data_IF_758956487977
#
_entry.id   IF_758956487977
#
_cell.length_a   1.000
_cell.length_b   1.000
_cell.length_c   1.000
_cell.angle_alpha   90.00
_cell.angle_beta   90.00
_cell.angle_gamma   90.00
#
_symmetry.space_group_name_H-M   'P 1'
#
loop_
_entity.id
_entity.type
_entity.pdbx_description
1 polymer ?
#
# COMPACT_ATOMS: atom_id res chain seq x y z
N UNK A 1 20.90 4.74 34.84
CA UNK A 1 20.56 5.94 33.72
C UNK A 1 19.58 5.27 32.99
N UNK A 2 18.58 6.01 32.63
CA UNK A 2 17.45 5.44 31.53
C UNK A 2 18.40 4.57 30.63
N UNK A 3 16.93 3.52 30.43
CA UNK A 3 17.50 2.74 29.16
C UNK A 3 17.02 3.69 28.04
N UNK A 4 18.28 3.86 26.90
CA UNK A 4 17.78 4.61 25.59
C UNK A 4 17.89 3.91 24.70
N UNK A 5 16.42 3.70 24.07
CA UNK A 5 15.63 3.48 22.79
C UNK A 5 15.88 4.23 21.13
N UNK A 6 16.33 3.81 20.56
CA UNK A 6 16.68 4.67 19.02
C UNK A 6 15.36 3.89 18.53
N UNK A 7 14.86 4.81 17.31
CA UNK A 7 12.94 4.77 16.56
C UNK A 7 14.16 5.51 15.29
N UNK A 8 14.33 4.53 14.23
CA UNK A 8 15.05 5.12 12.91
C UNK A 8 13.09 5.19 11.81
N UNK A 9 12.64 6.52 11.50
CA UNK A 9 11.92 6.66 11.32
C UNK A 9 10.66 6.90 11.76
N UNK A 10 10.28 8.51 11.59
CA UNK A 10 9.63 9.04 12.23
C UNK A 10 7.28 8.71 11.27
N UNK A 11 7.68 7.83 10.22
CA UNK A 11 6.00 7.31 10.12
C UNK A 11 5.47 6.59 10.95
N UNK A 12 4.17 6.66 10.38
CA UNK A 12 3.23 5.68 11.03
C UNK A 12 3.80 4.52 12.04
N UNK A 13 4.75 3.36 11.53
CA UNK A 13 4.61 2.41 12.99
C UNK A 13 6.14 3.31 13.83
N UNK A 14 7.14 3.71 13.26
CA UNK A 14 7.99 4.32 14.48
C UNK A 14 7.22 5.55 15.26
N UNK A 15 6.33 5.94 14.80
CA UNK A 15 5.72 7.15 15.97
C UNK A 15 4.37 6.26 17.01
N UNK A 16 4.25 5.07 16.84
CA UNK A 16 3.29 4.16 17.10
C UNK A 16 4.14 3.36 18.27
N UNK A 17 5.41 2.77 17.65
CA UNK A 17 6.30 2.15 18.46
C UNK A 17 6.75 3.09 19.72
N UNK A 18 6.63 4.57 19.39
CA UNK A 18 7.47 5.23 20.30
C UNK A 18 6.73 5.73 21.27
N UNK A 19 4.88 5.78 20.80
CA UNK A 19 3.99 6.22 22.00
C UNK A 19 3.86 4.84 23.13
N UNK A 20 3.96 3.64 22.57
CA UNK A 20 4.45 2.56 23.61
C UNK A 20 5.57 2.45 24.51
N UNK A 21 6.48 2.68 23.53
CA UNK A 21 7.60 3.12 24.77
C UNK A 21 8.12 4.39 25.78
N UNK A 22 7.12 5.40 25.41
CA UNK A 22 6.88 6.72 26.13
C UNK A 22 6.19 6.23 27.33
N UNK A 23 5.55 5.26 27.35
CA UNK A 23 4.84 4.90 29.05
C UNK A 23 5.65 4.02 29.57
N UNK A 24 6.81 4.33 29.81
CA UNK A 24 7.93 3.22 30.60
C UNK A 24 9.13 4.17 30.53
N UNK A 25 9.97 3.86 31.67
CA UNK A 25 10.90 4.83 31.60
C UNK A 25 12.14 4.79 31.06
N UNK A 26 11.85 4.79 29.94
CA UNK A 26 13.09 4.90 28.92
C UNK A 26 13.40 6.41 27.71
N UNK A 27 14.36 6.61 27.73
CA UNK A 27 14.81 7.82 27.30
C UNK A 27 14.69 7.37 25.80
N UNK A 28 13.87 7.82 24.97
CA UNK A 28 13.15 7.41 23.52
C UNK A 28 14.02 8.74 22.66
N UNK A 29 14.61 8.54 21.53
CA UNK A 29 15.09 8.81 20.51
C UNK A 29 14.09 8.73 19.04
N UNK A 30 13.46 9.19 18.21
CA UNK A 30 13.21 9.37 16.83
C UNK A 30 13.91 9.82 16.29
N UNK A 31 15.04 9.31 15.25
CA UNK A 31 15.33 10.13 14.08
C UNK A 31 14.68 10.01 12.78
N UNK A 32 14.54 11.06 11.89
CA UNK A 32 13.98 11.50 11.17
C UNK A 32 14.91 11.81 9.80
N UNK A 33 15.41 11.30 8.56
CA UNK A 33 16.18 11.61 7.76
C UNK A 33 15.22 13.36 7.08
N UNK A 34 13.98 13.23 6.96
CA UNK A 34 13.42 14.51 6.07
C UNK A 34 13.34 15.80 7.62
N UNK A 35 12.92 17.12 7.16
CA UNK A 35 12.51 18.00 7.95
C UNK A 35 11.07 18.15 8.98
N UNK A 36 10.30 16.96 8.71
CA UNK A 36 9.27 16.82 9.61
C UNK A 36 8.84 15.36 9.50
N UNK A 37 8.60 14.68 10.77
CA UNK A 37 7.55 13.30 10.98
C UNK A 37 6.71 12.97 9.68
N UNK A 38 6.36 11.93 9.22
CA UNK A 38 4.98 11.18 8.77
C UNK A 38 4.79 11.75 7.22
N UNK A 39 5.54 11.94 6.44
CA UNK A 39 5.45 13.13 5.00
C UNK A 39 4.34 11.98 4.47
N UNK A 40 4.50 10.55 4.06
CA UNK A 40 4.03 9.84 3.46
C UNK A 40 2.59 9.89 3.92
N UNK A 41 2.17 9.83 4.99
CA UNK A 41 1.10 10.01 5.88
C UNK A 41 0.18 11.00 5.42
N UNK A 42 0.60 12.47 5.69
CA UNK A 42 0.16 13.36 4.85
C UNK A 42 -0.08 13.85 3.56
N UNK A 43 0.52 12.81 2.66
CA UNK A 43 0.65 12.93 1.53
C UNK A 43 -0.46 11.64 0.91
N UNK A 44 -1.12 10.55 1.52
CA UNK A 44 -1.64 9.72 1.83
C UNK A 44 -3.22 10.93 2.16
N UNK A 45 -3.40 11.71 3.00
CA UNK A 45 -4.26 12.30 3.74
C UNK A 45 -4.34 13.50 3.19
N UNK A 46 -3.96 14.01 1.92
CA UNK A 46 -4.39 14.87 1.13
C UNK A 46 -5.37 15.33 0.83
N UNK A 47 -6.34 14.28 -0.03
CA UNK A 47 -7.76 13.90 0.18
C UNK A 47 -8.72 13.71 0.97
N UNK A 48 -8.17 13.34 1.72
CA UNK A 48 -8.90 12.37 3.07
C UNK A 48 -7.99 11.24 3.29
N UNK A 49 -7.67 11.17 4.81
CA UNK A 49 -6.97 9.99 5.24
C UNK A 49 -7.71 9.13 5.46
N UNK A 50 -7.96 8.44 4.38
CA UNK A 50 -8.18 6.76 5.08
C UNK A 50 -7.68 5.79 5.60
N UNK A 51 -7.85 6.20 6.85
CA UNK A 51 -6.98 6.08 8.60
C UNK A 51 -7.35 3.61 8.58
N UNK A 52 -8.24 3.64 8.37
CA UNK A 52 -8.55 1.82 8.68
C UNK A 52 -9.95 1.47 7.72
N UNK A 53 -10.41 0.72 8.02
CA UNK A 53 -11.49 -0.17 7.24
C UNK A 53 -12.49 -1.15 8.53
N UNK A 54 -13.78 -0.84 8.28
CA UNK A 54 -14.63 -1.29 9.63
C UNK A 54 -15.52 -2.44 9.46
N UNK A 55 -14.85 -3.19 8.56
CA UNK A 55 -15.17 -4.49 8.48
C UNK A 55 -14.97 -5.38 9.37
N UNK A 56 -15.57 -6.36 9.40
CA UNK A 56 -15.05 -7.50 10.41
C UNK A 56 -13.98 -7.80 10.47
N UNK A 57 -13.11 -7.95 11.80
CA UNK A 57 -11.60 -8.09 11.79
C UNK A 57 -11.38 -9.39 10.76
N UNK A 58 -12.31 -10.91 10.65
CA UNK A 58 -11.35 -11.75 10.46
C UNK A 58 -11.36 -11.70 9.02
N UNK A 59 -12.42 -11.08 8.23
CA UNK A 59 -12.57 -10.74 6.48
C UNK A 59 -11.39 -9.62 6.37
N UNK A 60 -11.07 -8.52 7.25
CA UNK A 60 -10.10 -7.72 7.57
C UNK A 60 -8.39 -7.94 6.95
N UNK A 61 -7.98 -9.21 8.05
CA UNK A 61 -7.30 -10.08 7.71
C UNK A 61 -6.91 -10.65 6.87
N UNK A 62 -7.68 -11.29 5.95
CA UNK A 62 -7.73 -12.00 4.40
C UNK A 62 -6.94 -10.97 3.70
N UNK A 63 -7.15 -9.57 3.74
CA UNK A 63 -6.78 -8.55 3.04
C UNK A 63 -4.90 -8.85 2.81
N UNK A 64 -4.46 -9.04 3.80
CA UNK A 64 -3.35 -9.68 3.48
C UNK A 64 -2.40 -10.72 3.28
N UNK A 65 -1.11 -10.47 2.33
CA UNK A 65 -0.50 -11.73 1.67
C UNK A 65 -0.12 -12.22 3.43
N UNK A 66 0.11 -11.80 3.93
CA UNK A 66 1.06 -12.49 5.36
C UNK A 66 -0.38 -12.31 6.48
N UNK A 67 -1.36 -12.82 5.84
CA UNK A 67 -2.82 -13.04 6.73
C UNK A 67 -2.17 -13.69 8.32
N UNK A 68 -1.85 -14.91 8.32
CA UNK A 68 -1.31 -15.91 9.48
C UNK A 68 -0.45 -14.89 10.47
N UNK A 69 0.90 -14.10 9.81
CA UNK A 69 1.82 -13.53 10.53
C UNK A 69 1.22 -12.40 10.86
N UNK A 70 0.62 -11.02 10.86
CA UNK A 70 -0.29 -9.81 11.00
C UNK A 70 -1.42 -10.27 11.98
N UNK A 71 -2.11 -11.56 11.94
CA UNK A 71 -3.66 -11.30 12.21
C UNK A 71 -3.64 -11.32 14.07
N UNK A 72 -2.49 -11.95 14.79
CA UNK A 72 -2.73 -11.07 16.22
C UNK A 72 -2.23 -9.88 16.72
N UNK A 73 -1.68 -9.12 15.86
CA UNK A 73 -1.25 -7.89 15.91
C UNK A 73 -2.65 -6.84 15.61
N UNK A 74 -3.09 -7.22 14.61
CA UNK A 74 -4.18 -6.60 13.82
C UNK A 74 -5.28 -6.93 15.03
N UNK A 75 -6.21 -8.08 15.30
CA UNK A 75 -7.12 -8.01 16.34
C UNK A 75 -7.25 -7.45 17.21
N UNK A 76 -6.06 -7.22 17.42
CA UNK A 76 -5.52 -6.58 18.92
C UNK A 76 -5.44 -4.84 19.04
N UNK A 77 -5.11 -4.16 17.60
CA UNK A 77 -5.13 -2.89 17.43
C UNK A 77 -6.33 -2.47 15.74
N UNK A 78 -7.13 -3.34 16.21
CA UNK A 78 -7.93 -3.26 14.99
C UNK A 78 -8.53 -2.03 14.51
N UNK A 79 -9.49 -1.94 13.78
CA UNK A 79 -10.39 -0.58 12.90
C UNK A 79 -11.07 0.33 14.39
N UNK A 80 -11.66 -0.44 15.78
CA UNK A 80 -12.35 -0.25 16.65
C UNK A 80 -10.92 0.62 17.56
N UNK A 81 -10.38 0.08 18.08
CA UNK A 81 -9.03 0.30 18.50
C UNK A 81 -8.58 1.78 17.37
N UNK A 82 -8.46 1.78 16.84
CA UNK A 82 -7.86 2.83 15.80
C UNK A 82 -8.83 3.81 16.04
N UNK A 83 -9.96 3.96 15.80
CA UNK A 83 -11.28 5.19 16.32
C UNK A 83 -11.13 5.80 17.17
N UNK A 84 -11.15 4.70 19.07
CA UNK A 84 -11.00 5.03 19.87
C UNK A 84 -9.40 5.73 20.03
N UNK A 85 -8.45 5.11 20.02
CA UNK A 85 -7.14 6.50 19.95
C UNK A 85 -6.59 7.20 19.21
N UNK A 86 -7.80 7.84 17.96
CA UNK A 86 -7.93 9.02 17.64
C UNK A 86 -8.71 9.84 18.37
N UNK A 87 -9.77 9.29 18.58
CA UNK A 87 -10.71 10.08 20.03
C UNK A 87 -10.37 10.34 20.85
N UNK A 88 -9.10 9.62 21.69
CA UNK A 88 -7.98 10.11 22.53
C UNK A 88 -7.21 11.02 22.40
N UNK A 89 -6.92 11.49 21.12
CA UNK A 89 -6.39 12.63 20.46
C UNK A 89 -7.06 13.94 20.05
N UNK A 90 -8.31 14.03 20.50
CA UNK A 90 -9.11 14.71 19.92
C UNK A 90 -9.53 14.34 18.80
N UNK A 91 -9.43 13.55 18.30
CA UNK A 91 -10.11 13.60 16.73
C UNK A 91 -11.32 12.90 16.13
N UNK A 92 -12.49 13.22 15.80
CA UNK A 92 -13.41 12.23 15.66
C UNK A 92 -12.80 11.91 14.43
N UNK A 93 -14.03 10.69 14.21
CA UNK A 93 -13.98 9.76 13.03
C UNK A 93 -15.66 9.25 12.33
N UNK A 94 -15.40 8.94 11.22
CA UNK A 94 -16.55 8.53 10.47
C UNK A 94 -16.54 7.09 10.14
N UNK A 95 -17.50 6.34 9.85
CA UNK A 95 -17.07 5.44 8.82
C UNK A 95 -18.24 5.74 7.76
N UNK A 96 -17.17 5.78 6.29
CA UNK A 96 -17.84 5.60 5.19
C UNK A 96 -18.73 4.43 4.22
N UNK A 97 -19.73 4.77 3.57
CA UNK A 97 -20.51 3.58 3.19
C UNK A 97 -19.39 2.69 2.00
N UNK A 98 -18.80 3.06 2.11
CA UNK A 98 -17.62 1.83 1.88
C UNK A 98 -16.91 0.94 2.63
N UNK A 99 -17.39 1.11 3.57
CA UNK A 99 -16.47 0.52 5.43
C UNK A 99 -15.00 1.58 5.70
N UNK A 100 -14.86 2.43 4.73
CA UNK A 100 -13.34 3.20 4.68
C UNK A 100 -13.67 3.72 6.07
N UNK A 101 -12.62 4.29 7.19
CA UNK A 101 -12.58 5.06 8.09
C UNK A 101 -11.87 6.27 8.19
N UNK A 102 -12.62 7.71 8.13
CA UNK A 102 -11.74 8.73 7.89
C UNK A 102 -11.73 9.42 9.25
N UNK A 103 -11.13 10.53 9.69
CA UNK A 103 -11.22 11.52 10.24
C UNK A 103 -12.21 12.80 9.83
N UNK A 104 -13.22 13.15 10.72
CA UNK A 104 -14.37 14.46 10.50
C UNK A 104 -13.78 14.67 9.41
N UNK A 105 -13.06 16.03 10.14
CA UNK A 105 -12.11 17.18 9.01
C UNK A 105 -11.51 16.53 7.83
N UNK A 106 -11.56 15.38 7.45
CA UNK A 106 -10.73 14.88 5.92
C UNK A 106 -9.35 15.19 5.58
N UNK A 107 -8.92 15.44 6.79
CA UNK A 107 -7.63 16.03 6.63
C UNK A 107 -6.26 15.03 7.69
N UNK A 108 -5.23 14.62 7.46
CA UNK A 108 -4.59 14.08 8.34
C UNK A 108 -3.63 14.93 9.29
N UNK A 109 -3.18 16.53 8.92
CA UNK A 109 -2.63 17.34 9.47
C UNK A 109 -3.25 16.89 10.68
N UNK A 110 -3.93 17.63 11.19
CA UNK A 110 -4.73 17.52 12.83
C UNK A 110 -4.57 16.71 13.65
N UNK A 111 -4.72 15.28 12.76
CA UNK A 111 -4.27 14.06 13.70
C UNK A 111 -2.59 14.06 14.30
N UNK A 112 -1.99 14.48 13.00
CA UNK A 112 -0.22 14.02 13.47
C UNK A 112 0.09 15.00 13.89
N UNK A 113 -0.57 16.46 14.35
CA UNK A 113 -0.19 17.29 15.39
C UNK A 113 -0.49 16.88 16.20
N UNK A 114 -1.73 16.55 16.78
CA UNK A 114 -2.07 16.03 17.91
C UNK A 114 -1.49 14.85 18.51
N UNK A 115 -0.66 13.92 18.02
CA UNK A 115 0.13 12.85 18.10
C UNK A 115 1.44 13.35 18.36
N UNK A 116 1.86 14.07 17.25
CA UNK A 116 3.52 14.30 17.96
C UNK A 116 3.14 15.51 19.21
N UNK A 117 2.68 16.12 19.40
CA UNK A 117 1.91 16.67 20.60
C UNK A 117 2.20 16.13 22.35
N UNK A 118 1.49 15.03 21.72
CA UNK A 118 1.63 13.89 23.38
C UNK A 118 2.34 13.27 23.09
N UNK A 119 3.03 12.67 22.23
CA UNK A 119 4.90 12.51 22.37
C UNK A 119 5.93 12.86 22.91
N UNK A 120 5.49 13.98 22.56
CA UNK A 120 6.47 15.40 22.90
C UNK A 120 6.32 15.33 24.80
N UNK A 121 5.07 15.73 24.95
CA UNK A 121 4.75 15.70 26.34
C UNK A 121 5.18 14.35 27.58
N UNK A 122 5.09 13.32 26.30
CA UNK A 122 5.65 12.06 26.96
C UNK A 122 7.09 12.20 27.17
N UNK A 123 7.61 13.20 26.88
CA UNK A 123 9.26 12.97 27.08
C UNK A 123 9.62 12.67 25.42
N UNK A 124 9.02 12.07 24.67
CA UNK A 124 9.79 11.76 23.25
C UNK A 124 11.06 12.79 22.51
N UNK A 125 12.15 12.53 22.14
CA UNK A 125 12.81 13.30 21.59
C UNK A 125 13.04 13.21 19.80
N UNK A 126 13.01 14.17 19.15
CA UNK A 126 12.75 14.42 17.84
C UNK A 126 14.18 14.94 17.24
N UNK A 127 14.90 14.00 16.87
CA UNK A 127 15.96 14.77 15.61
C UNK A 127 15.27 14.77 14.22
N UNK A 128 14.90 15.44 13.78
CA UNK A 128 14.71 15.65 12.24
C UNK A 128 16.18 16.50 11.81
N UNK A 129 16.15 15.90 10.15
CA UNK A 129 17.34 15.84 9.25
C UNK A 129 18.10 15.05 9.80
N UNK A 130 17.94 14.06 10.55
CA UNK A 130 19.33 12.70 10.75
C UNK A 130 19.34 11.46 9.96
N UNK A 131 20.07 11.71 9.00
CA UNK A 131 19.88 10.38 8.55
C UNK A 131 20.63 9.21 9.30
N UNK A 132 20.53 7.83 9.57
CA UNK A 132 21.44 6.83 9.86
C UNK A 132 21.93 6.37 8.27
N UNK A 133 23.07 6.18 8.95
CA UNK A 133 23.95 5.73 7.58
C UNK A 133 24.20 4.14 7.99
N UNK A 134 25.03 3.88 9.46
CA UNK A 134 25.27 2.36 9.63
C UNK A 134 24.43 2.08 10.78
N UNK A 135 24.60 1.01 10.82
CA UNK A 135 24.09 -0.15 12.18
C UNK A 135 24.96 -1.13 12.44
N UNK A 136 25.69 -1.27 13.46
CA UNK A 136 26.29 -2.15 14.14
C UNK A 136 25.98 -2.85 15.23
N UNK A 137 25.76 -4.10 15.47
CA UNK A 137 24.89 -4.57 17.25
C UNK A 137 23.83 -3.24 17.34
N UNK A 138 24.37 -2.75 18.81
CA UNK A 138 23.39 -1.99 19.63
C UNK A 138 23.80 -0.36 18.67
N UNK A 139 25.31 -0.50 18.22
CA UNK A 139 25.68 1.00 17.52
C UNK A 139 24.95 1.89 16.49
N UNK A 140 24.48 3.26 16.43
CA UNK A 140 24.26 3.52 15.41
C UNK A 140 25.28 5.09 15.00
N UNK A 141 25.06 4.77 13.52
CA UNK A 141 26.04 5.90 12.94
C UNK A 141 24.82 6.80 12.20
N UNK A 142 24.72 8.56 12.57
CA UNK A 142 24.05 9.46 12.04
C UNK A 142 24.93 10.28 11.46
N UNK A 143 24.02 10.94 10.47
CA UNK A 143 24.63 12.36 9.74
C UNK A 143 23.76 13.26 9.88
N UNK A 144 24.41 14.56 10.84
CA UNK A 144 23.17 15.30 10.51
C UNK A 144 23.50 16.46 9.63
N UNK A 145 22.03 16.47 8.82
CA UNK A 145 22.19 17.21 7.53
C UNK A 145 22.24 18.66 7.52
N UNK A 146 22.25 19.09 8.69
CA UNK A 146 22.11 21.10 8.41
C UNK A 146 23.50 21.01 9.10
N UNK A 147 24.21 20.27 9.40
CA UNK A 147 25.81 20.27 10.09
C UNK A 147 26.83 19.65 9.17
N UNK A 148 26.23 18.79 8.86
CA UNK A 148 26.97 17.59 7.96
C UNK A 148 28.23 17.05 8.98
N UNK A 149 27.97 16.97 10.28
CA UNK A 149 28.28 16.71 11.33
C UNK A 149 28.07 14.95 11.16
N UNK A 150 28.99 14.05 11.56
CA UNK A 150 28.80 12.27 11.76
C UNK A 150 28.97 12.15 13.30
N UNK A 151 27.96 11.30 13.42
CA UNK A 151 28.61 11.10 15.32
C UNK A 151 27.64 9.81 15.24
N UNK A 152 28.34 8.89 16.12
CA UNK A 152 28.23 7.60 16.67
C UNK A 152 27.92 7.38 18.16
N UNK A 153 26.27 6.64 18.02
CA UNK A 153 25.51 6.88 19.26
C UNK A 153 25.05 4.89 19.96
N UNK A 154 24.88 5.07 21.01
CA UNK A 154 24.65 3.59 21.45
C UNK A 154 23.57 3.40 22.23
N UNK A 155 22.46 2.27 21.72
CA UNK A 155 20.97 2.18 22.56
C UNK A 155 21.29 0.87 22.87
N UNK A 156 20.22 0.84 24.07
CA UNK A 156 19.84 -0.54 24.91
C UNK A 156 18.77 -1.20 23.75
N UNK A 157 17.82 -0.66 22.77
CA UNK A 157 17.40 -1.28 21.59
C UNK A 157 16.99 -0.25 20.11
N UNK A 158 16.81 -0.76 19.30
CA UNK A 158 17.18 -0.01 18.35
C UNK A 158 15.44 -0.62 17.40
N UNK A 159 15.04 0.25 17.39
CA UNK A 159 13.27 0.60 15.96
C UNK A 159 13.59 0.64 14.76
N UNK A 160 14.10 -0.31 13.85
CA UNK A 160 13.57 0.42 12.55
C UNK A 160 11.92 0.31 12.21
N UNK A 161 11.75 1.64 11.70
CA UNK A 161 10.73 2.19 10.84
C UNK A 161 10.34 3.03 9.88
N UNK A 162 12.08 2.33 8.99
CA UNK A 162 12.23 3.29 7.74
C UNK A 162 11.30 3.16 6.61
N UNK A 163 10.24 2.09 6.45
CA UNK A 163 9.67 1.79 5.45
C UNK A 163 10.10 1.15 4.27
N UNK A 164 9.38 1.21 3.17
CA UNK A 164 9.56 0.48 1.86
C UNK A 164 10.57 1.28 1.23
N UNK A 165 10.29 1.54 -0.26
CA UNK A 165 11.11 2.31 -0.96
C UNK A 165 9.99 3.19 -1.95
N UNK A 166 9.03 2.95 -2.09
CA UNK A 166 7.88 3.85 -2.47
C UNK A 166 8.25 5.62 -1.96
N UNK A 167 7.68 6.10 -3.36
CA UNK A 167 7.78 7.87 -2.60
C UNK A 167 8.95 8.54 -2.05
N UNK A 168 10.10 7.70 -2.03
CA UNK A 168 11.66 7.86 -1.64
C UNK A 168 11.99 9.65 -1.54
N UNK A 169 11.04 10.77 -2.22
CA UNK A 169 11.46 11.76 -1.77
C UNK A 169 10.85 12.06 -0.48
N UNK A 170 10.18 11.16 -0.14
CA UNK A 170 9.25 11.63 1.55
C UNK A 170 9.71 10.58 2.58
N UNK A 171 10.70 10.58 2.47
CA UNK A 171 11.82 9.61 3.06
C UNK A 171 11.70 8.05 3.22
N UNK A 172 11.32 7.28 2.55
CA UNK A 172 11.63 5.67 2.71
C UNK A 172 12.51 5.44 0.96
N UNK A 173 13.80 5.78 1.40
CA UNK A 173 14.50 5.45 0.38
C UNK A 173 15.06 3.84 -0.18
N UNK A 174 15.16 3.17 1.04
CA UNK A 174 15.56 1.69 1.14
C UNK A 174 17.20 1.67 1.49
N UNK A 175 18.00 2.70 2.12
CA UNK A 175 19.04 2.96 2.23
C UNK A 175 19.27 1.95 3.24
N UNK A 176 18.19 1.33 4.09
CA UNK A 176 18.49 0.27 5.46
C UNK A 176 18.84 -0.68 4.74
N UNK A 177 18.25 -1.09 3.92
CA UNK A 177 18.48 -2.57 3.07
C UNK A 177 20.14 -3.07 3.24
N UNK A 178 21.08 -2.23 3.04
CA UNK A 178 22.49 -2.89 2.86
C UNK A 178 22.58 -3.14 4.77
N UNK A 179 21.95 -2.78 5.53
CA UNK A 179 22.01 -3.32 6.73
C UNK A 179 21.61 -4.90 7.06
N UNK A 180 21.16 -5.51 6.17
CA UNK A 180 20.67 -7.20 6.37
C UNK A 180 21.54 -7.71 4.53
N UNK A 181 21.44 -8.69 5.20
CA UNK A 181 21.96 -9.65 4.07
C UNK A 181 20.48 -9.91 3.22
N UNK A 182 21.23 -10.01 1.82
CA UNK A 182 20.43 -10.06 0.37
C UNK A 182 18.73 -11.28 0.65
N UNK A 183 19.24 -12.33 1.34
CA UNK A 183 18.45 -13.08 1.88
C UNK A 183 17.77 -13.12 2.92
N UNK A 184 17.73 -11.70 3.36
CA UNK A 184 16.84 -11.66 4.85
C UNK A 184 15.74 -10.85 4.07
N UNK A 185 15.79 -10.52 2.99
CA UNK A 185 15.29 -9.21 2.43
C UNK A 185 14.39 -9.75 1.04
N UNK A 186 13.20 -10.12 1.34
CA UNK A 186 12.27 -9.80 -0.39
C UNK A 186 12.53 -8.74 -1.15
N UNK A 187 12.63 -9.07 -2.47
CA UNK A 187 12.77 -7.90 -3.39
C UNK A 187 11.87 -7.58 -3.41
N UNK A 188 11.69 -5.97 -3.47
CA UNK A 188 10.51 -4.75 -3.54
C UNK A 188 9.48 -4.83 -4.64
N UNK A 189 8.20 -4.73 -4.77
CA UNK A 189 7.88 -4.42 -6.35
C UNK A 189 6.58 -3.88 -5.65
N UNK A 190 6.46 -3.10 -6.95
CA UNK A 190 5.12 -2.04 -6.62
C UNK A 190 3.88 -2.52 -6.53
N UNK A 191 3.30 -2.00 -5.61
CA UNK A 191 2.37 -2.67 -4.82
C UNK A 191 1.19 -1.39 -5.00
N UNK A 192 -0.15 -1.66 -5.35
CA UNK A 192 -1.54 -0.41 -5.70
C UNK A 192 -0.88 0.77 -6.86
N UNK A 193 -0.02 0.38 -7.68
CA UNK A 193 0.19 1.01 -8.61
C UNK A 193 -0.59 0.93 -10.22
N UNK A 194 -0.16 1.81 -11.11
CA UNK A 194 -0.74 1.60 -12.34
C UNK A 194 -0.26 0.51 -12.81
N UNK A 195 -0.51 0.01 -14.10
CA UNK A 195 -0.27 -0.98 -14.81
C UNK A 195 0.33 -0.63 -16.48
N UNK A 196 1.28 -0.97 -17.19
CA UNK A 196 1.42 -0.43 -17.86
C UNK A 196 1.21 -0.96 -19.63
N UNK A 197 0.56 -0.42 -20.43
CA UNK A 197 0.53 -1.08 -21.99
C UNK A 197 0.89 0.45 -23.05
N UNK A 198 1.83 -0.40 -24.00
CA UNK A 198 1.78 1.01 -25.04
C UNK A 198 0.75 0.55 -25.99
N UNK A 199 0.21 2.04 -25.59
CA UNK A 199 -1.30 2.35 -27.18
C UNK A 199 -1.00 2.67 -28.17
N UNK A 200 -1.74 2.79 -29.09
CA UNK A 200 -1.31 3.14 -30.28
C UNK A 200 -2.48 4.37 -30.00
N UNK A 201 -1.92 5.30 -31.27
CA UNK A 201 -2.39 6.98 -31.78
C UNK A 201 -3.72 6.86 -31.61
N UNK A 202 -4.84 5.86 -31.50
CA UNK A 202 -6.27 5.87 -31.53
C UNK A 202 -6.80 6.08 -30.48
N UNK A 203 -6.11 5.37 -29.59
CA UNK A 203 -6.45 5.09 -28.12
C UNK A 203 -6.54 6.90 -27.34
N UNK A 204 -5.59 8.02 -27.55
CA UNK A 204 -5.20 9.06 -27.29
C UNK A 204 -6.59 10.20 -26.87
N UNK A 205 -7.43 10.05 -27.63
CA UNK A 205 -8.79 10.71 -27.30
C UNK A 205 -9.84 9.94 -25.74
N UNK A 206 -9.53 8.66 -25.15
CA UNK A 206 -9.60 8.53 -24.13
C UNK A 206 -9.23 8.21 -23.10
N UNK A 207 -8.08 8.86 -23.09
CA UNK A 207 -6.76 8.89 -21.97
C UNK A 207 -7.79 9.66 -21.19
N UNK A 208 -7.63 9.54 -19.31
CA UNK A 208 -8.37 9.67 -18.49
C UNK A 208 -9.69 9.48 -18.30
N UNK A 209 -10.20 8.67 -19.62
CA UNK A 209 -11.79 8.33 -19.54
C UNK A 209 -11.92 7.30 -18.63
N UNK A 210 -12.82 6.93 -18.02
CA UNK A 210 -13.38 5.68 -17.19
C UNK A 210 -14.03 4.61 -17.94
N UNK A 211 -12.97 3.79 -17.62
CA UNK A 211 -14.34 2.27 -17.74
C UNK A 211 -15.14 2.15 -16.82
N UNK A 212 -16.69 2.25 -16.58
CA UNK A 212 -17.32 2.33 -16.11
C UNK A 212 -17.66 0.26 -15.75
N UNK A 213 -18.12 0.35 -14.20
CA UNK A 213 -18.97 -0.70 -14.22
C UNK A 213 -18.30 -2.04 -14.86
N UNK A 214 -17.03 -2.42 -14.54
CA UNK A 214 -16.48 -3.45 -15.47
C UNK A 214 -16.15 -4.73 -14.46
N UNK A 215 -15.62 -5.61 -15.31
CA UNK A 215 -15.14 -6.57 -13.59
C UNK A 215 -14.13 -7.02 -14.55
N UNK A 216 -12.93 -7.33 -13.64
CA UNK A 216 -10.83 -7.55 -14.21
C UNK A 216 -10.94 -8.87 -12.94
N UNK A 217 -9.60 -9.90 -13.87
CA UNK A 217 -9.52 -10.69 -12.92
C UNK A 217 -7.95 -10.84 -13.62
N UNK A 218 -7.21 -11.88 -13.09
CA UNK A 218 -5.74 -12.47 -13.67
C UNK A 218 -6.12 -13.81 -13.28
N UNK A 219 -5.44 -14.65 -14.28
CA UNK A 219 -5.56 -16.12 -14.48
C UNK A 219 -6.42 -16.81 -14.22
N UNK A 220 -7.25 -17.91 -12.92
CA UNK A 220 -8.00 -18.17 -12.12
C UNK A 220 -8.98 -17.29 -11.13
N UNK A 221 -8.34 -16.63 -10.83
CA UNK A 221 -8.49 -15.24 -9.61
C UNK A 221 -10.17 -14.67 -10.16
N UNK A 222 -10.77 -14.76 -8.89
CA UNK A 222 -12.15 -14.07 -8.74
C UNK A 222 -12.79 -12.95 -9.56
N UNK A 223 -13.49 -12.52 -10.41
CA UNK A 223 -13.54 -11.66 -10.88
C UNK A 223 -14.01 -10.68 -9.32
N UNK A 224 -13.43 -9.60 -9.86
CA UNK A 224 -13.78 -7.98 -9.21
C UNK A 224 -14.20 -7.42 -10.21
N UNK A 225 -15.45 -6.43 -9.48
CA UNK A 225 -16.35 -5.49 -10.28
C UNK A 225 -15.79 -3.84 -9.62
N UNK A 226 -15.86 -2.81 -10.92
CA UNK A 226 -14.91 -2.14 -10.55
C UNK A 226 -15.01 -0.85 -12.01
N UNK A 227 -13.93 0.26 -11.68
CA UNK A 227 -14.36 1.39 -12.57
C UNK A 227 -12.62 1.27 -12.81
N UNK A 228 -12.02 1.50 -13.96
CA UNK A 228 -10.55 1.47 -14.33
C UNK A 228 -10.41 2.77 -15.09
N UNK A 229 -9.69 3.58 -14.91
CA UNK A 229 -9.02 4.69 -16.02
C UNK A 229 -8.17 4.21 -16.85
N UNK A 230 -8.45 4.50 -18.14
CA UNK A 230 -7.88 4.57 -19.17
C UNK A 230 -6.80 5.59 -18.92
N UNK A 231 -5.29 5.74 -18.77
CA UNK A 231 -4.23 6.79 -18.84
C UNK A 231 -3.23 6.46 -19.79
N UNK A 232 -2.77 7.51 -20.33
CA UNK A 232 -1.28 7.92 -21.41
C UNK A 232 -0.63 6.24 -21.19
N UNK A 233 -0.41 5.78 -20.50
CA UNK A 233 0.52 4.71 -19.83
C UNK A 233 0.06 3.61 -19.81
N UNK A 234 -1.03 3.38 -19.63
CA UNK A 234 -1.92 2.13 -19.48
C UNK A 234 -3.22 2.27 -18.55
N UNK A 235 -3.26 1.19 -17.55
CA UNK A 235 -4.27 1.63 -16.99
C UNK A 235 -4.06 1.23 -15.22
N UNK A 236 -4.77 2.34 -14.88
CA UNK A 236 -5.27 2.65 -13.15
C UNK A 236 -6.36 2.56 -12.39
N UNK A 237 -6.78 2.82 -11.16
CA UNK A 237 -7.47 2.95 -10.30
C UNK A 237 -7.22 1.76 -8.95
N UNK A 238 -8.48 1.80 -8.22
CA UNK A 238 -8.67 1.01 -7.07
C UNK A 238 -9.05 -0.86 -7.76
N UNK A 239 -9.89 -0.73 -8.86
CA UNK A 239 -10.12 -2.04 -9.75
C UNK A 239 -8.31 -2.99 -10.11
N UNK A 240 -7.38 -1.95 -10.56
CA UNK A 240 -6.33 -2.59 -11.15
C UNK A 240 -5.40 -3.01 -9.54
N UNK A 241 -5.55 -1.88 -8.63
CA UNK A 241 -5.12 -2.61 -7.53
C UNK A 241 -5.01 -3.71 -6.96
N UNK A 242 -6.49 -3.74 -7.12
CA UNK A 242 -7.38 -5.30 -6.12
C UNK A 242 -6.19 -6.24 -6.69
N UNK A 243 -5.96 -6.61 -8.68
CA UNK A 243 -5.40 -7.11 -9.74
C UNK A 243 -3.90 -7.35 -9.07
N UNK A 244 -3.40 -6.26 -8.63
CA UNK A 244 -1.74 -6.46 -8.33
C UNK A 244 -1.09 -7.78 -7.74
N UNK A 245 -1.18 -8.05 -7.18
CA UNK A 245 -0.90 -9.56 -6.41
C UNK A 245 -0.92 -10.50 -6.85
N UNK A 246 -1.93 -10.75 -7.63
CA UNK A 246 -1.67 -11.97 -9.02
C UNK A 246 -0.97 -11.21 -10.31
N UNK A 247 -1.04 -10.31 -10.86
CA UNK A 247 -0.14 -9.48 -11.41
C UNK A 247 1.48 -9.90 -11.25
N UNK A 248 1.64 -9.44 -10.27
CA UNK A 248 2.92 -9.97 -9.54
C UNK A 248 3.20 -11.20 -9.49
N UNK A 249 1.87 -11.85 -9.21
CA UNK A 249 2.73 -13.43 -9.30
C UNK A 249 3.40 -13.93 -10.88
N UNK A 250 2.63 -13.61 -11.65
CA UNK A 250 2.85 -13.91 -13.01
C UNK A 250 3.96 -13.41 -13.58
N UNK A 251 4.34 -12.24 -12.78
CA UNK A 251 6.10 -11.66 -13.25
C UNK A 251 6.85 -12.81 -12.72
N UNK A 252 6.59 -12.86 -11.20
CA UNK A 252 7.54 -13.50 -10.28
C UNK A 252 7.77 -14.87 -10.80
N UNK A 253 6.94 -16.16 -11.42
CA UNK A 253 6.93 -17.18 -12.23
C UNK A 253 7.48 -16.78 -13.76
N UNK A 254 7.89 -15.86 -14.18
CA UNK A 254 8.52 -15.73 -15.43
C UNK A 254 7.33 -15.20 -16.64
N UNK A 255 5.71 -15.34 -16.39
CA UNK A 255 5.02 -15.51 -17.31
C UNK A 255 4.56 -14.00 -17.48
N UNK A 256 4.52 -13.53 -19.08
CA UNK A 256 3.99 -12.16 -19.48
C UNK A 256 2.91 -11.90 -18.31
N UNK A 257 2.46 -10.80 -17.79
CA UNK A 257 1.39 -9.86 -17.24
C UNK A 257 0.71 -10.23 -18.42
N UNK A 258 -0.82 -10.70 -18.00
CA UNK A 258 -2.21 -10.55 -18.61
C UNK A 258 -3.41 -10.34 -17.40
N UNK A 259 -3.66 -9.37 -17.98
CA UNK A 259 -5.29 -8.94 -17.27
C UNK A 259 -6.60 -9.29 -18.25
N UNK A 260 -7.38 -9.17 -17.77
CA UNK A 260 -8.92 -10.11 -18.69
C UNK A 260 -9.86 -8.79 -17.71
N UNK A 261 -10.65 -8.23 -18.88
CA UNK A 261 -11.71 -7.86 -18.51
C UNK A 261 -13.08 -8.09 -19.28
N UNK A 262 -14.12 -8.02 -18.51
CA UNK A 262 -15.77 -8.03 -18.84
C UNK A 262 -15.91 -6.58 -18.43
N UNK A 263 -16.01 -6.09 -20.00
CA UNK A 263 -16.83 -4.79 -20.08
C UNK A 263 -17.99 -4.22 -20.28
N UNK A 264 -18.93 -5.88 -20.02
CA UNK A 264 -20.46 -5.32 -19.77
C UNK A 264 -21.00 -6.55 -18.82
N UNK A 265 -20.58 -6.58 -17.73
CA UNK A 265 -20.87 -7.84 -16.62
C UNK A 265 -22.16 -8.06 -16.33
N UNK A 266 -22.73 -6.87 -16.32
CA UNK A 266 -24.52 -7.16 -16.39
C UNK A 266 -25.48 -8.07 -17.06
N UNK A 267 -24.67 -8.41 -18.06
CA UNK A 267 -25.05 -8.80 -19.35
C UNK A 267 -24.59 -10.12 -19.71
N UNK A 268 -25.32 -11.45 -20.37
CA UNK A 268 -25.00 -12.49 -20.81
C UNK A 268 -24.45 -12.09 -21.94
N UNK A 269 -23.34 -13.55 -22.61
CA UNK A 269 -23.06 -13.71 -23.66
C UNK A 269 -24.28 -13.03 -25.15
N UNK A 270 -25.43 -14.23 -24.65
CA UNK A 270 -26.45 -14.35 -25.58
C UNK A 270 -27.20 -12.85 -25.59
N UNK A 271 -27.66 -11.94 -24.55
CA UNK A 271 -28.03 -10.63 -24.33
C UNK A 271 -27.32 -10.03 -24.83
N UNK A 272 -25.86 -9.59 -25.30
CA UNK A 272 -24.99 -8.79 -25.49
C UNK A 272 -24.99 -9.20 -27.04
N UNK A 273 -25.17 -10.61 -27.73
CA UNK A 273 -24.98 -10.99 -28.68
C UNK A 273 -26.24 -10.31 -29.50
N UNK A 274 -27.10 -10.56 -29.11
CA UNK A 274 -28.64 -9.83 -29.32
C UNK A 274 -28.45 -8.49 -29.53
N UNK A 275 -28.18 -7.72 -28.94
CA UNK A 275 -27.86 -6.13 -28.97
C UNK A 275 -27.29 -5.90 -29.51
N UNK A 276 -25.76 -6.62 -29.88
CA UNK A 276 -24.74 -6.30 -31.15
C UNK A 276 -25.41 -7.07 -32.61
N UNK A 277 -26.51 -7.39 -32.69
CA UNK A 277 -26.99 -7.93 -34.37
C UNK A 277 -26.99 -6.45 -35.24
N UNK A 278 -26.44 -6.55 -36.32
CA UNK A 278 -26.08 -5.44 -37.26
C UNK A 278 -27.76 -5.45 -37.94
N UNK A 279 -28.09 -3.65 -37.79
CA UNK A 279 -29.20 -3.66 -38.07
C UNK A 279 -28.97 -2.61 -39.76
N UNK A 280 -29.75 -3.29 -41.25
CA UNK A 280 -29.01 -2.69 -42.07
C UNK A 280 -29.56 -0.90 -42.48
N UNK A 281 -29.73 -0.12 -41.37
CA UNK A 281 -29.86 0.81 -41.09
C UNK A 281 -29.05 1.60 -40.29
N UNK A 282 -28.16 0.66 -39.35
CA UNK A 282 -27.59 1.19 -38.20
C UNK A 282 -26.25 0.88 -38.82
N UNK A 283 -25.05 2.33 -38.33
CA UNK A 283 -23.78 2.16 -37.54
C UNK A 283 -23.34 1.41 -36.70
N UNK A 284 -22.37 0.84 -36.99
CA UNK A 284 -21.41 -0.12 -36.14
C UNK A 284 -21.54 0.65 -34.90
N UNK A 285 -21.02 1.62 -35.04
CA UNK A 285 -20.90 2.52 -33.90
C UNK A 285 -22.19 2.80 -32.89
N UNK A 286 -23.19 2.92 -33.79
CA UNK A 286 -24.45 3.47 -33.27
C UNK A 286 -25.06 1.39 -32.37
N UNK A 287 -24.72 0.73 -32.82
CA UNK A 287 -25.15 -0.70 -32.58
C UNK A 287 -24.46 -1.07 -30.89
N UNK A 288 -23.13 -0.74 -31.62
CA UNK A 288 -22.25 -0.45 -29.92
C UNK A 288 -22.78 -0.03 -28.76
N UNK A 289 -23.17 1.33 -29.12
CA UNK A 289 -23.98 2.48 -28.14
C UNK A 289 -25.08 1.50 -27.32
N UNK A 290 -25.71 1.00 -28.02
CA UNK A 290 -27.12 0.49 -27.79
C UNK A 290 -26.53 -0.68 -27.14
N UNK A 291 -25.50 -1.60 -27.33
CA UNK A 291 -25.24 -2.48 -26.93
C UNK A 291 -24.43 -2.16 -25.13
N UNK A 292 -23.94 -1.17 -25.48
CA UNK A 292 -23.82 -0.54 -23.93
C UNK A 292 -22.13 -0.11 -23.68
N UNK A 293 -21.65 -0.53 -25.24
CA UNK A 293 -20.05 0.14 -25.29
C UNK A 293 -20.25 1.54 -25.22
N UNK A 294 -19.73 2.03 -24.14
CA UNK A 294 -19.65 3.88 -24.25
C UNK A 294 -18.39 4.14 -25.18
N UNK A 295 -17.84 5.40 -25.48
CA UNK A 295 -16.74 5.91 -26.21
C UNK A 295 -15.85 4.86 -25.54
N UNK A 296 -15.32 4.56 -24.51
CA UNK A 296 -13.97 4.46 -23.50
C UNK A 296 -14.08 2.89 -24.26
N UNK A 297 -15.03 2.02 -23.44
CA UNK A 297 -15.08 0.60 -24.01
C UNK A 297 -15.09 0.24 -25.66
N UNK A 298 -15.76 1.02 -26.14
CA UNK A 298 -15.75 0.57 -27.65
C UNK A 298 -14.63 1.31 -28.32
N UNK A 299 -13.15 2.55 -28.02
CA UNK A 299 -12.08 2.22 -28.40
C UNK A 299 -11.01 1.24 -27.91
N UNK A 300 -11.73 0.54 -26.96
CA UNK A 300 -10.68 -0.45 -26.18
C UNK A 300 -11.09 -1.68 -26.92
N UNK A 301 -12.27 -1.76 -27.12
CA UNK A 301 -12.92 -3.17 -28.18
C UNK A 301 -11.93 -2.95 -29.18
N UNK A 302 -11.77 -1.54 -30.37
CA UNK A 302 -11.51 -1.43 -31.22
C UNK A 302 -9.74 -1.49 -31.02
N UNK A 303 -8.97 -1.27 -30.17
CA UNK A 303 -8.02 -1.20 -30.25
C UNK A 303 -6.99 -3.08 -30.20
N UNK A 304 -8.64 -3.75 -29.15
CA UNK A 304 -7.51 -4.90 -29.11
C UNK A 304 -8.32 -6.02 -29.69
N UNK A 305 -9.90 -5.99 -30.17
CA UNK A 305 -10.31 -6.91 -31.09
C UNK A 305 -10.19 -6.87 -32.33
N UNK A 306 -9.73 -7.92 -33.20
CA UNK A 306 -9.72 -7.92 -34.84
C UNK A 306 -10.75 -8.18 -35.64
N UNK A 307 -10.57 -6.77 -36.74
CA UNK A 307 -11.88 -6.18 -37.65
C UNK A 307 -12.63 -7.30 -37.87
N UNK A 308 -12.56 -8.58 -38.12
CA UNK A 308 -13.06 -10.09 -38.69
C UNK A 308 -14.03 -10.01 -37.65
N UNK A 309 -14.18 -9.66 -36.55
CA UNK A 309 -14.96 -10.10 -35.66
C UNK A 309 -15.84 -9.33 -35.06
N UNK A 310 -15.42 -8.02 -35.75
CA UNK A 310 -16.84 -6.79 -35.65
C UNK A 310 -17.92 -6.93 -35.93
N UNK A 311 -18.10 -8.06 -37.00
CA UNK A 311 -19.20 -8.08 -37.56
C UNK A 311 -20.19 -9.33 -37.26
N UNK A 312 -19.48 -10.18 -36.24
CA UNK A 312 -20.03 -11.71 -35.59
C UNK A 312 -20.54 -11.25 -34.30
N UNK A 313 -21.98 -10.81 -34.07
CA UNK A 313 -22.56 -10.63 -32.79
C UNK A 313 -21.98 -11.44 -31.61
N UNK A 314 -21.83 -12.72 -31.32
CA UNK A 314 -21.08 -13.50 -30.99
C UNK A 314 -20.06 -14.14 -30.60
N UNK A 315 -19.26 -13.83 -31.35
CA UNK A 315 -17.77 -13.97 -31.28
C UNK A 315 -17.29 -12.47 -30.64
N UNK A 316 -18.11 -11.29 -31.35
CA UNK A 316 -17.90 -10.16 -30.40
C UNK A 316 -17.91 -10.17 -29.43
N UNK A 317 -19.62 -10.24 -28.56
CA UNK A 317 -20.32 -10.78 -27.28
C UNK A 317 -18.75 -11.64 -26.33
N UNK A 318 -18.34 -12.79 -26.97
CA UNK A 318 -17.64 -13.54 -26.06
C UNK A 318 -16.05 -12.90 -25.37
N UNK A 319 -15.90 -11.85 -26.33
CA UNK A 319 -14.11 -11.26 -26.78
C UNK A 319 -14.45 -9.92 -25.80
N UNK A 320 -16.01 -9.20 -25.78
CA UNK A 320 -15.93 -7.98 -24.78
C UNK A 320 -16.35 -8.45 -23.44
N UNK A 321 -16.64 -9.87 -23.31
CA UNK A 321 -16.80 -10.39 -21.91
C UNK A 321 -15.82 -11.50 -21.30
N UNK A 322 -15.02 -11.48 -21.91
CA UNK A 322 -13.56 -12.26 -22.18
C UNK A 322 -11.98 -11.52 -22.51
N UNK A 323 -11.89 -10.40 -22.04
CA UNK A 323 -10.74 -9.37 -22.89
C UNK A 323 -9.67 -9.55 -22.68
N UNK A 324 -8.58 -9.91 -23.15
CA UNK A 324 -7.57 -10.33 -22.89
C UNK A 324 -6.53 -8.89 -23.10
N UNK A 325 -6.13 -8.07 -21.75
CA UNK A 325 -5.29 -6.82 -21.97
C UNK A 325 -4.11 -7.13 -21.45
N UNK A 326 -3.21 -7.86 -23.02
CA UNK A 326 -1.24 -7.85 -22.42
C UNK A 326 -1.25 -6.57 -21.93
N UNK A 327 0.08 -6.64 -20.83
CA UNK A 327 0.65 -5.60 -20.04
C UNK A 327 2.03 -5.40 -20.27
N UNK A 328 2.93 -4.62 -19.77
CA UNK A 328 4.42 -4.28 -20.24
C UNK A 328 4.76 -4.29 -18.61
N UNK A 329 4.14 -4.16 -17.58
CA UNK A 329 4.76 -4.34 -16.37
C UNK A 329 3.91 -3.15 -15.41
N UNK A 330 4.30 -2.91 -14.16
CA UNK A 330 3.63 -1.61 -13.06
C UNK A 330 4.42 -0.97 -13.56
N UNK A 331 3.33 0.55 -13.07
CA UNK A 331 4.50 1.92 -13.05
C UNK A 331 5.69 1.86 -12.06
N UNK A 332 6.57 2.43 -12.34
CA UNK A 332 7.83 2.60 -11.05
C UNK A 332 7.10 2.76 -9.75
N UNK A 333 8.12 2.00 -9.27
CA UNK A 333 7.63 1.60 -7.99
C UNK A 333 7.93 2.98 -6.92
N UNK A 334 8.54 4.11 -7.77
CA UNK A 334 8.65 5.16 -6.92
C UNK A 334 7.15 5.63 -6.68
N UNK A 335 6.19 5.70 -7.98
CA UNK A 335 5.23 6.24 -8.08
C UNK A 335 4.26 5.28 -7.38
N UNK A 336 4.43 4.25 -7.07
CA UNK A 336 3.49 3.26 -6.17
C UNK A 336 2.99 3.97 -5.06
N UNK A 337 1.67 3.20 -4.61
CA UNK A 337 1.04 4.03 -3.25
C UNK A 337 1.81 3.48 -2.05
N UNK A 338 2.11 1.74 -2.15
CA UNK A 338 2.95 1.24 -1.82
C UNK A 338 3.66 -0.12 -2.33
N UNK A 339 4.47 -0.71 -1.47
CA UNK A 339 5.38 -2.25 -2.00
C UNK A 339 4.98 -3.33 -1.45
N UNK A 340 5.39 -4.37 -2.12
CA UNK A 340 5.38 -5.49 -1.55
C UNK A 340 6.85 -6.12 -1.64
N UNK A 341 7.68 -6.77 -0.75
CA UNK A 341 8.71 -7.41 -0.26
C UNK A 341 8.81 -6.29 0.96
N UNK A 342 10.30 -7.00 1.17
CA UNK A 342 10.74 -6.37 2.86
C UNK A 342 11.67 -7.48 3.57
N UNK A 343 11.95 -7.25 4.86
CA UNK A 343 11.96 -7.59 5.58
C UNK A 343 11.55 -9.05 6.53
N UNK A 344 12.19 -10.67 6.09
CA UNK A 344 11.00 -11.49 5.58
C UNK A 344 10.66 -12.03 6.69
N UNK A 345 9.73 -12.64 7.25
CA UNK A 345 9.23 -13.36 8.49
C UNK A 345 9.83 -14.40 9.88
N UNK A 346 10.98 -15.14 8.73
CA UNK A 346 11.79 -15.63 9.17
C UNK A 346 12.61 -15.64 9.75
N UNK A 347 13.19 -14.22 9.55
CA UNK A 347 14.51 -13.52 10.30
C UNK A 347 13.89 -12.74 11.68
N UNK A 348 12.95 -12.85 11.61
CA UNK A 348 12.09 -11.81 13.10
C UNK A 348 11.42 -12.99 14.10
N UNK A 349 11.71 -12.85 15.47
CA UNK A 349 11.14 -13.74 16.26
C UNK A 349 9.68 -12.95 16.30
N UNK A 350 8.97 -13.26 17.01
CA UNK A 350 7.44 -13.48 17.30
C UNK A 350 7.06 -11.65 18.14
N UNK A 351 8.33 -11.20 18.29
CA UNK A 351 7.98 -10.00 18.70
C UNK A 351 8.46 -8.98 17.59
N UNK A 352 8.71 -9.29 16.61
CA UNK A 352 9.55 -8.47 15.94
C UNK A 352 11.15 -8.10 15.45
N UNK A 353 11.70 -8.89 16.97
CA UNK A 353 13.14 -8.64 16.90
C UNK A 353 13.94 -9.54 15.87
N UNK A 354 15.10 -8.83 15.40
CA UNK A 354 15.78 -9.72 14.33
C UNK A 354 16.71 -10.24 15.02
N UNK A 355 16.58 -11.82 14.42
CA UNK A 355 17.26 -12.46 15.13
C UNK A 355 19.04 -13.04 14.93
N UNK A 356 19.42 -12.40 13.80
CA UNK A 356 21.53 -11.88 13.75
C UNK A 356 21.35 -10.51 14.68
N UNK A 357 20.49 -9.69 14.98
CA UNK A 357 20.83 -8.76 16.46
C UNK A 357 19.48 -8.81 16.97
N UNK A 358 20.04 -8.98 18.50
CA UNK A 358 19.03 -8.72 19.22
C UNK A 358 18.52 -7.52 20.14
N UNK A 359 19.52 -6.59 19.58
CA UNK A 359 19.19 -4.98 20.05
C UNK A 359 18.08 -4.26 18.57
N UNK A 360 17.80 -5.02 17.67
CA UNK A 360 16.77 -3.98 16.39
C UNK A 360 15.19 -4.76 16.57
N UNK A 361 14.69 -4.00 16.50
CA UNK A 361 13.66 -4.70 15.86
C UNK A 361 12.88 -4.13 14.58
N UNK A 362 11.89 -4.31 13.79
CA UNK A 362 11.45 -4.10 12.60
C UNK A 362 10.12 -3.83 12.12
N UNK A 363 9.09 -2.85 11.95
CA UNK A 363 7.66 -2.92 11.82
C UNK A 363 7.62 -1.85 10.63
N UNK A 364 6.19 -2.04 10.46
CA UNK A 364 5.81 -1.32 9.06
C UNK A 364 5.91 -1.78 7.83
N UNK A 365 5.71 -0.97 6.95
CA UNK A 365 6.04 -1.30 5.89
C UNK A 365 7.21 -1.74 5.00
N UNK A 366 8.52 -1.77 6.02
CA UNK A 366 9.85 -2.43 5.48
C UNK A 366 9.65 -4.15 5.84
N UNK A 367 8.31 -4.61 6.98
CA UNK A 367 8.63 -6.03 6.59
C UNK A 367 7.89 -6.53 5.22
N UNK A 368 8.31 -7.76 4.86
CA UNK A 368 7.70 -8.41 3.92
C UNK A 368 5.90 -9.44 4.22
N UNK A 369 5.06 -8.22 3.81
CA UNK A 369 3.48 -8.06 3.71
C UNK A 369 3.09 -7.17 2.93
N UNK A 370 2.03 -7.03 2.10
CA UNK A 370 1.75 -6.04 1.35
C UNK A 370 -0.18 -6.62 1.59
N UNK A 371 -0.84 -5.55 1.45
CA UNK A 371 -2.28 -5.05 1.37
C UNK A 371 -2.71 -3.96 0.52
N UNK A 372 -3.79 -4.12 0.06
CA UNK A 372 -4.97 -3.45 -1.09
C UNK A 372 -4.76 -1.95 -0.66
N UNK A 373 -5.67 -1.00 -1.32
CA UNK A 373 -5.92 0.12 -0.76
C UNK A 373 -6.63 -0.24 -0.27
N UNK A 374 -7.10 0.43 0.97
CA UNK A 374 -8.94 0.60 1.52
C UNK A 374 -8.28 1.07 2.86
N UNK A 375 -7.44 1.41 3.65
CA UNK A 375 -7.09 1.70 4.97
C UNK A 375 -6.17 0.54 5.59
N UNK A 376 -6.23 -0.83 5.07
CA UNK A 376 -5.46 -1.84 5.54
C UNK A 376 -3.77 -1.17 5.96
N UNK A 377 -2.77 -0.81 4.80
CA UNK A 377 -1.53 -0.76 5.06
C UNK A 377 -1.39 0.20 6.62
N UNK A 378 -2.16 1.52 7.12
CA UNK A 378 -2.01 1.82 7.74
C UNK A 378 -2.32 1.11 9.06
N UNK A 379 -3.39 0.41 8.91
CA UNK A 379 -3.64 -0.54 9.93
C UNK A 379 -2.44 -1.68 10.67
N UNK A 380 -1.98 -1.87 9.72
CA UNK A 380 -0.93 -3.07 10.02
C UNK A 380 0.31 -2.48 10.37
N UNK A 381 0.88 -1.01 9.27
CA UNK A 381 1.84 -0.15 10.21
C UNK A 381 1.71 0.35 11.75
N UNK A 382 0.41 0.76 11.81
CA UNK A 382 0.11 0.81 13.10
C UNK A 382 0.20 -0.66 14.37
N UNK A 383 -0.50 -1.17 14.12
CA UNK A 383 -0.45 -2.97 14.31
C UNK A 383 1.54 -3.16 14.90
N UNK A 384 1.84 -3.56 13.97
CA UNK A 384 3.33 -3.64 13.88
C UNK A 384 4.57 -2.60 14.54
N UNK A 385 4.05 -1.26 14.67
CA UNK A 385 4.56 -0.51 15.29
C UNK A 385 4.28 -0.49 16.73
N UNK A 386 2.75 -0.88 17.29
CA UNK A 386 2.74 -0.85 18.93
C UNK A 386 3.83 -2.47 19.08
N UNK A 387 3.40 -3.49 18.05
CA UNK A 387 4.15 -4.58 18.44
C UNK A 387 5.35 -4.70 18.65
N UNK A 388 6.50 -3.86 17.76
CA UNK A 388 7.86 -3.69 18.30
C UNK A 388 8.10 -2.99 19.44
N UNK A 389 7.37 -1.75 19.55
CA UNK A 389 7.33 -1.01 21.09
C UNK A 389 7.07 -2.38 22.32
N UNK A 390 5.92 -2.82 22.32
CA UNK A 390 5.88 -4.03 23.25
C UNK A 390 7.03 -4.76 23.10
N UNK A 391 7.58 -5.75 22.22
CA UNK A 391 8.87 -6.39 22.19
C UNK A 391 10.16 -5.63 22.86
N UNK A 392 9.97 -4.55 22.48
CA UNK A 392 11.07 -3.80 23.33
C UNK A 392 11.12 -3.83 24.69
N UNK A 393 10.16 -3.49 25.09
CA UNK A 393 9.81 -3.36 26.65
C UNK A 393 9.81 -4.58 27.25
N UNK A 394 9.23 -6.15 26.79
CA UNK A 394 9.66 -7.31 26.84
C UNK A 394 11.25 -7.43 26.95
N UNK A 395 11.83 -7.36 26.25
CA UNK A 395 13.54 -7.30 25.72
C UNK A 395 14.26 -6.42 27.26
N UNK A 396 14.34 -5.22 26.89
CA UNK A 396 14.63 -4.67 28.48
C UNK A 396 13.89 -4.83 29.59
N UNK A 397 13.08 -5.31 30.15
CA UNK A 397 12.16 -5.48 31.11
C UNK A 397 12.99 -6.85 31.45
N UNK A 398 13.44 -7.75 30.59
CA UNK A 398 14.23 -8.99 30.98
C UNK A 398 15.96 -9.01 31.62
N UNK A 399 16.35 -7.72 30.79
CA UNK A 399 17.57 -7.21 31.67
C UNK A 399 18.03 -6.91 32.80
N UNK A 400 16.69 -6.40 33.72
CA UNK A 400 16.79 -5.95 35.10
C UNK A 400 16.54 -7.30 35.86
#
# INVERSE_FOLDING_TARGET
MKKRVAIIGAGPAGLMAAEVLSQYDYEVHVYEQKPSAARKFLMAGKTGLNISHAEPVVQFIQHYDQADWLAAWIKQWDANWIQQWMKGLGIESYIGSSGRVFPVEMKAAPLLRAWLKRLAEHGVIFHYRHQCLDLSSSELQFKNLVTEQVETQQFDAIVMACGAVSWSRLGSDGAWQQWFSQDEIEAFQASNAGVERVWSRFMQPVFGQPLKRVEAWVDDQAKTMGDIVISHYGLESGLIYKQGRALRQQLKNGQAMQLYLDLIPEQTVEQLAQKLQPSKKQSLSNVWRKAGLDHAKANLVRELVTKDLWNDPRALAQQIKHLPIPLAGFRPIEEAISCAGGVKREVLSEQLQLKSNPHVFCCGEMLDWDAPTGGYLLTACFATGRAAGEGVQSYLAIKE
#
